data_IF_334195222599
#
_entry.id   IF_334195222599
#
_cell.length_a   1.000
_cell.length_b   1.000
_cell.length_c   1.000
_cell.angle_alpha   90.00
_cell.angle_beta   90.00
_cell.angle_gamma   90.00
#
_symmetry.space_group_name_H-M   'P 1'
#
loop_
_entity.id
_entity.type
_entity.pdbx_description
1 polymer ?
#
# COMPACT_ATOMS: atom_id res chain seq x y z
N UNK A 1 -38.12 -7.42 18.80
CA UNK A 1 -36.97 -6.99 17.60
C UNK A 1 -37.25 -7.47 16.04
N UNK A 2 -37.08 -7.29 15.34
CA UNK A 2 -37.38 -7.98 13.73
C UNK A 2 -36.16 -8.99 14.28
N UNK A 3 -37.36 -10.12 13.59
CA UNK A 3 -36.35 -11.67 13.89
C UNK A 3 -35.06 -11.64 12.70
N UNK A 4 -35.60 -11.12 12.00
CA UNK A 4 -34.68 -10.88 10.53
C UNK A 4 -32.96 -10.04 11.29
N UNK A 5 -32.83 -9.00 11.55
CA UNK A 5 -32.53 -8.00 12.17
C UNK A 5 -31.48 -8.85 13.55
N UNK A 6 -32.08 -9.54 14.35
CA UNK A 6 -31.67 -10.71 15.34
C UNK A 6 -30.52 -11.30 14.82
N UNK A 7 -31.17 -12.45 13.48
CA UNK A 7 -30.09 -13.15 12.91
C UNK A 7 -29.04 -12.60 12.04
N UNK A 8 -28.85 -11.61 11.95
CA UNK A 8 -27.77 -10.92 10.98
C UNK A 8 -26.80 -10.26 11.95
N UNK A 9 -27.36 -10.23 13.13
CA UNK A 9 -26.54 -9.36 14.44
C UNK A 9 -25.50 -10.71 14.81
N UNK A 10 -26.50 -11.80 14.96
CA UNK A 10 -25.63 -13.01 15.75
C UNK A 10 -24.71 -13.37 14.73
N UNK A 11 -24.88 -13.35 13.14
CA UNK A 11 -23.34 -13.36 12.32
C UNK A 11 -22.45 -12.39 12.30
N UNK A 12 -22.75 -11.29 12.32
CA UNK A 12 -21.75 -10.15 12.66
C UNK A 12 -20.62 -10.15 14.01
N UNK A 13 -21.39 -10.90 15.00
CA UNK A 13 -20.83 -11.46 16.02
C UNK A 13 -19.73 -13.07 15.96
N UNK A 14 -19.97 -12.89 14.46
CA UNK A 14 -19.01 -14.35 14.05
C UNK A 14 -19.35 -15.71 14.98
N UNK A 15 -19.86 -15.78 15.58
CA UNK A 15 -20.44 -17.14 15.49
C UNK A 15 -20.55 -18.77 14.81
N UNK A 16 -20.57 -20.05 15.25
CA UNK A 16 -20.90 -20.59 14.30
C UNK A 16 -22.26 -20.86 13.64
N UNK A 17 -22.57 -22.01 12.82
CA UNK A 17 -23.81 -21.99 12.12
C UNK A 17 -24.66 -22.80 13.50
N UNK A 18 -23.55 -23.53 14.07
CA UNK A 18 -24.86 -24.18 15.84
C UNK A 18 -25.27 -23.79 16.60
N UNK A 19 -24.22 -22.40 17.01
CA UNK A 19 -24.07 -21.76 18.20
C UNK A 19 -25.31 -20.17 17.45
N UNK A 20 -25.75 -20.23 16.86
CA UNK A 20 -26.64 -19.67 15.38
C UNK A 20 -27.78 -19.68 16.00
N UNK A 21 -28.12 -21.30 15.80
CA UNK A 21 -29.27 -21.74 15.80
C UNK A 21 -29.63 -22.38 17.18
N UNK A 22 -28.57 -22.41 18.59
CA UNK A 22 -28.97 -22.55 19.47
C UNK A 22 -29.67 -21.23 20.10
N UNK A 23 -28.99 -19.97 19.55
CA UNK A 23 -29.38 -18.57 20.57
C UNK A 23 -31.09 -18.40 19.91
N UNK A 24 -31.06 -18.83 18.40
CA UNK A 24 -32.47 -18.38 18.04
C UNK A 24 -33.51 -19.14 18.31
N UNK A 25 -33.51 -20.41 18.61
CA UNK A 25 -34.08 -21.44 19.77
C UNK A 25 -34.24 -21.04 21.04
N UNK A 26 -33.54 -20.47 21.66
CA UNK A 26 -33.36 -19.76 22.79
C UNK A 26 -34.69 -18.43 22.57
N UNK A 27 -34.46 -18.03 21.66
CA UNK A 27 -35.22 -16.66 21.55
C UNK A 27 -36.49 -16.80 20.64
N UNK A 28 -37.14 -18.41 20.59
CA UNK A 28 -38.31 -18.55 20.46
C UNK A 28 -38.79 -18.90 18.88
N UNK A 29 -38.09 -19.15 18.02
CA UNK A 29 -37.89 -19.09 16.90
C UNK A 29 -38.22 -20.20 16.60
N UNK A 30 -39.34 -20.52 15.61
CA UNK A 30 -39.91 -21.74 15.47
C UNK A 30 -38.57 -22.72 14.14
N UNK A 31 -38.52 -23.79 14.22
CA UNK A 31 -37.40 -24.63 13.81
C UNK A 31 -37.43 -24.22 11.89
N UNK A 32 -38.92 -24.46 11.45
CA UNK A 32 -39.35 -24.15 10.58
C UNK A 32 -38.94 -22.79 9.94
N UNK A 33 -38.92 -21.66 10.50
CA UNK A 33 -38.53 -20.61 10.30
C UNK A 33 -36.53 -20.51 10.24
N UNK A 34 -35.90 -20.79 11.28
CA UNK A 34 -34.51 -21.08 11.52
C UNK A 34 -33.78 -20.89 9.99
N UNK A 35 -33.91 -22.39 9.40
CA UNK A 35 -33.60 -21.97 8.35
C UNK A 35 -33.70 -21.27 6.87
N UNK A 36 -34.68 -20.80 7.30
CA UNK A 36 -35.08 -19.24 6.32
C UNK A 36 -34.34 -17.82 6.74
N UNK A 37 -34.25 -17.80 8.11
CA UNK A 37 -33.78 -16.44 8.72
C UNK A 37 -32.34 -17.04 8.62
N UNK A 38 -31.62 -17.99 8.49
CA UNK A 38 -30.12 -18.10 8.33
C UNK A 38 -29.88 -17.97 7.42
N UNK A 39 -31.00 -18.26 6.17
CA UNK A 39 -30.24 -18.40 4.72
C UNK A 39 -30.36 -16.61 4.53
N UNK A 40 -31.32 -15.88 4.61
CA UNK A 40 -31.39 -14.92 4.43
C UNK A 40 -30.30 -13.90 5.46
N UNK A 41 -30.22 -14.48 6.79
CA UNK A 41 -28.90 -13.25 7.27
C UNK A 41 -27.60 -13.61 6.42
N UNK A 42 -27.04 -14.71 5.93
CA UNK A 42 -26.16 -14.85 5.47
C UNK A 42 -26.33 -14.24 4.04
N UNK A 43 -26.82 -13.93 2.96
CA UNK A 43 -27.04 -13.44 2.14
C UNK A 43 -26.79 -11.69 2.36
N UNK A 44 -27.63 -11.57 2.95
CA UNK A 44 -27.41 -10.02 4.06
C UNK A 44 -25.99 -9.95 4.19
N UNK A 45 -25.38 -10.27 4.89
CA UNK A 45 -24.56 -10.14 5.88
C UNK A 45 -23.33 -9.99 4.59
N UNK A 46 -23.22 -11.02 3.29
CA UNK A 46 -22.26 -10.91 2.13
C UNK A 46 -22.59 -9.90 1.69
N UNK A 47 -23.84 -9.40 1.56
CA UNK A 47 -23.70 -8.26 0.53
C UNK A 47 -23.53 -7.44 1.38
N UNK A 48 -23.57 -7.06 2.69
CA UNK A 48 -22.63 -5.95 3.58
C UNK A 48 -21.52 -6.08 3.05
N UNK A 49 -20.76 -6.99 3.73
CA UNK A 49 -19.36 -7.25 3.32
C UNK A 49 -18.82 -6.98 1.61
N UNK A 50 -19.52 -7.41 0.41
CA UNK A 50 -19.62 -6.87 -0.72
C UNK A 50 -19.68 -5.24 -1.07
N UNK A 51 -20.76 -4.54 -0.01
CA UNK A 51 -20.95 -3.18 -0.40
C UNK A 51 -20.26 -2.17 -0.22
N UNK A 52 -20.25 -2.94 1.52
CA UNK A 52 -18.93 -2.26 2.46
C UNK A 52 -17.55 -2.91 2.28
N UNK A 53 -16.97 -3.46 1.10
CA UNK A 53 -15.86 -3.42 0.92
C UNK A 53 -15.48 -2.01 0.51
N UNK A 54 -14.63 -1.55 0.65
CA UNK A 54 -14.18 -0.29 0.14
C UNK A 54 -14.19 -0.48 -0.78
N UNK A 55 -14.68 0.21 -2.39
CA UNK A 55 -14.57 -0.13 -3.53
C UNK A 55 -12.62 0.09 -3.39
N UNK A 56 -12.35 -1.19 -4.07
CA UNK A 56 -10.68 -1.24 -3.96
C UNK A 56 -10.16 -0.26 -4.97
N UNK A 57 -10.23 0.89 -4.28
CA UNK A 57 -9.08 1.72 -4.35
C UNK A 57 -7.64 1.02 -4.05
N UNK A 58 -7.21 0.72 -5.03
CA UNK A 58 -6.57 0.61 -5.79
C UNK A 58 -5.63 2.34 -5.18
N UNK A 59 -5.27 2.10 -4.07
CA UNK A 59 -4.73 3.39 -3.74
C UNK A 59 -3.47 3.85 -5.02
N UNK A 60 -3.71 4.23 -6.33
CA UNK A 60 -2.55 4.95 -7.10
C UNK A 60 -2.51 5.87 -6.47
N UNK A 61 -1.19 5.73 -5.42
CA UNK A 61 -0.88 6.39 -4.63
C UNK A 61 0.10 7.05 -5.45
N UNK A 62 -0.42 8.54 -5.93
CA UNK A 62 0.35 9.31 -6.96
C UNK A 62 2.19 8.92 -6.97
N UNK A 63 1.91 8.78 -8.03
CA UNK A 63 3.46 8.56 -9.01
C UNK A 63 4.21 9.84 -8.47
N UNK A 64 3.82 10.95 -8.21
CA UNK A 64 4.39 11.96 -8.41
C UNK A 64 5.84 12.41 -7.17
N UNK A 65 5.62 11.19 -6.22
CA UNK A 65 6.92 11.15 -5.00
C UNK A 65 8.14 10.22 -6.01
N UNK A 66 7.64 9.25 -6.36
CA UNK A 66 8.10 8.25 -7.39
C UNK A 66 8.85 9.00 -8.68
N UNK A 67 8.33 10.34 -9.31
CA UNK A 67 8.70 11.01 -10.44
C UNK A 67 9.72 12.24 -9.86
N UNK A 68 9.15 13.02 -9.06
CA UNK A 68 10.36 14.24 -7.55
C UNK A 68 11.62 13.05 -7.82
N UNK A 69 11.36 11.79 -6.78
CA UNK A 69 12.90 11.06 -6.64
C UNK A 69 14.14 10.45 -7.50
N UNK A 70 13.48 10.42 -8.56
CA UNK A 70 13.78 9.96 -10.13
C UNK A 70 14.59 10.80 -10.21
N UNK A 71 13.67 12.30 -10.43
CA UNK A 71 14.58 13.68 -10.93
C UNK A 71 15.10 13.93 -10.16
N UNK A 72 15.69 13.98 -9.13
CA UNK A 72 16.49 14.75 -7.46
C UNK A 72 17.98 14.15 -7.70
N UNK A 73 17.48 12.59 -8.38
CA UNK A 73 18.81 11.32 -8.07
C UNK A 73 19.55 11.62 -9.40
N UNK A 74 18.64 11.64 -10.88
CA UNK A 74 19.16 12.24 -11.82
C UNK A 74 20.02 13.57 -11.92
N UNK A 75 19.26 14.07 -10.93
CA UNK A 75 20.16 15.80 -11.22
C UNK A 75 21.55 15.25 -10.33
N UNK A 76 21.19 14.80 -9.15
CA UNK A 76 22.86 14.87 -8.12
C UNK A 76 24.06 13.79 -8.72
N UNK A 77 23.27 12.52 -9.79
CA UNK A 77 24.16 12.11 -10.65
C UNK A 77 24.54 13.07 -11.83
N UNK A 78 23.97 14.08 -12.37
CA UNK A 78 24.47 15.09 -12.84
C UNK A 78 26.24 15.82 -12.46
N UNK A 79 25.10 16.15 -11.49
CA UNK A 79 26.66 17.36 -10.82
C UNK A 79 27.51 16.19 -10.45
N UNK A 80 27.72 14.97 -9.62
CA UNK A 80 28.87 14.42 -9.34
C UNK A 80 29.45 13.39 -10.55
N UNK A 81 28.71 13.56 -11.84
CA UNK A 81 29.73 13.85 -12.90
C UNK A 81 30.49 14.74 -13.47
N UNK A 82 30.12 15.70 -13.59
CA UNK A 82 30.59 17.20 -13.60
C UNK A 82 31.59 17.48 -12.64
N UNK A 83 31.67 17.21 -11.61
CA UNK A 83 32.50 17.35 -10.27
C UNK A 83 34.19 16.21 -10.16
N UNK A 84 32.93 14.67 -10.84
CA UNK A 84 34.45 14.36 -11.35
C UNK A 84 35.38 14.47 -12.57
N UNK A 85 34.50 14.89 -13.76
CA UNK A 85 35.66 15.54 -14.78
C UNK A 85 36.24 17.04 -14.02
N UNK A 86 35.48 17.54 -13.60
CA UNK A 86 36.51 19.16 -13.06
C UNK A 86 37.07 18.05 -12.09
N UNK A 87 37.28 17.88 -10.92
CA UNK A 87 38.82 16.97 -10.50
C UNK A 87 39.47 16.02 -11.78
N UNK A 88 39.59 15.54 -12.69
CA UNK A 88 40.23 15.21 -13.31
C UNK A 88 40.66 16.64 -14.26
N UNK A 89 40.01 17.29 -14.65
CA UNK A 89 40.69 18.25 -15.16
C UNK A 89 41.68 19.23 -14.15
N UNK A 90 41.35 19.34 -13.32
CA UNK A 90 41.89 20.06 -12.36
C UNK A 90 43.30 19.42 -12.00
N UNK A 91 43.06 17.89 -11.87
CA UNK A 91 44.62 17.18 -11.47
C UNK A 91 45.32 17.32 -12.58
N UNK A 92 44.93 17.13 -13.92
CA UNK A 92 45.36 16.96 -15.36
C UNK A 92 45.92 18.53 -15.69
N UNK A 93 45.67 19.54 -14.92
CA UNK A 93 46.16 21.35 -15.34
C UNK A 93 47.49 20.92 -13.85
N UNK A 94 47.40 20.66 -13.42
CA UNK A 94 48.09 20.83 -12.03
C UNK A 94 49.31 20.13 -12.32
N UNK A 95 49.43 18.53 -12.82
CA UNK A 95 50.30 17.72 -13.64
C UNK A 95 50.94 18.42 -14.97
N UNK A 96 50.24 19.01 -15.81
CA UNK A 96 50.82 20.00 -17.25
C UNK A 96 51.53 20.86 -16.36
N UNK A 97 51.19 21.89 -15.60
CA UNK A 97 51.45 22.87 -15.00
C UNK A 97 52.66 22.57 -14.20
N UNK A 98 52.73 21.30 -13.54
CA UNK A 98 54.18 20.88 -12.85
C UNK A 98 55.28 20.78 -13.86
N UNK A 99 55.13 19.74 -15.04
CA UNK A 99 56.04 19.82 -16.36
C UNK A 99 56.48 20.88 -16.64
N UNK A 100 55.29 21.56 -16.67
CA UNK A 100 55.86 22.84 -17.44
C UNK A 100 57.21 24.02 -16.21
N UNK A 101 56.82 23.66 -15.15
CA UNK A 101 57.80 23.97 -14.17
C UNK A 101 58.98 23.43 -14.24
N UNK A 102 58.78 22.17 -14.45
CA UNK A 102 60.38 21.42 -14.39
C UNK A 102 61.22 21.58 -15.84
N UNK A 103 60.30 21.68 -16.97
CA UNK A 103 61.15 22.09 -18.12
C UNK A 103 61.47 23.60 -18.19
N UNK A 104 60.95 24.51 -17.61
CA UNK A 104 61.67 25.70 -17.53
C UNK A 104 62.95 25.78 -16.94
N UNK A 105 63.13 24.46 -15.83
CA UNK A 105 64.15 25.07 -14.69
C UNK A 105 65.75 24.35 -15.36
N UNK A 106 65.68 23.72 -16.68
CA UNK A 106 66.49 22.67 -17.16
C UNK A 106 67.00 23.49 -18.16
N UNK A 107 66.74 24.76 -18.25
CA UNK A 107 67.75 25.71 -19.03
C UNK A 107 69.09 26.71 -18.83
#
# INVERSE_FOLDING_TARGET
>A
MNKLNYSVSLREKGLSKNEIIQEMKANGFDETDIEFYLKKSDEIYINQLLNNKPPSKLKTKSNRIFKTAVLIISLLLLVAVFYGYARIGLIGLFIFWSLVKFGSYRR
#
